data_IF_631235382935
#
_entry.id   IF_631235382935
#
_cell.length_a   1.000
_cell.length_b   1.000
_cell.length_c   1.000
_cell.angle_alpha   90.00
_cell.angle_beta   90.00
_cell.angle_gamma   90.00
#
_symmetry.space_group_name_H-M   'P 1'
#
loop_
_entity.id
_entity.type
_entity.pdbx_description
1 polymer ?
#
# COMPACT_ATOMS: atom_id res chain seq x y z
N UNK A 1 19.63 -36.01 20.02
CA UNK A 1 18.13 -35.41 20.66
C UNK A 1 18.36 -34.19 20.59
N UNK A 2 18.01 -33.40 19.22
CA UNK A 2 18.78 -31.99 19.55
C UNK A 2 17.26 -31.15 19.84
N UNK A 3 17.52 -30.82 20.90
CA UNK A 3 15.87 -29.71 21.12
C UNK A 3 15.86 -28.77 20.58
N UNK A 4 14.66 -28.70 19.50
CA UNK A 4 14.47 -27.35 18.44
C UNK A 4 13.58 -26.75 20.07
N UNK A 5 14.16 -25.46 20.54
CA UNK A 5 13.92 -24.50 21.11
C UNK A 5 13.00 -23.42 20.04
N UNK A 6 11.80 -23.85 19.63
CA UNK A 6 10.90 -22.97 19.34
C UNK A 6 10.77 -21.73 20.64
N UNK A 7 10.92 -20.90 20.55
CA UNK A 7 10.90 -19.59 21.23
C UNK A 7 9.41 -19.37 20.56
N UNK A 8 8.63 -19.88 20.62
CA UNK A 8 7.51 -18.94 20.37
C UNK A 8 6.47 -18.49 21.65
N UNK A 9 6.92 -17.57 22.41
CA UNK A 9 6.20 -17.13 22.83
C UNK A 9 6.15 -15.50 23.05
N UNK A 10 5.76 -15.21 21.52
CA UNK A 10 5.97 -13.46 21.87
C UNK A 10 4.24 -13.29 22.50
N UNK A 11 4.33 -13.02 23.45
CA UNK A 11 3.57 -12.69 24.65
C UNK A 11 2.47 -11.56 24.06
N UNK A 12 1.17 -12.33 24.20
CA UNK A 12 0.00 -11.73 24.08
C UNK A 12 -0.30 -10.10 24.52
N UNK A 13 0.07 -8.90 24.37
CA UNK A 13 0.51 -7.85 24.67
C UNK A 13 -1.26 -6.91 24.58
N UNK A 14 -2.15 -7.33 25.74
CA UNK A 14 -3.37 -7.40 26.57
C UNK A 14 -3.42 -6.40 27.36
N UNK A 15 -4.10 -5.57 27.74
CA UNK A 15 -4.02 -5.11 29.39
C UNK A 15 -5.15 -5.59 29.60
N UNK A 16 -4.87 -6.49 31.03
CA UNK A 16 -5.95 -7.10 31.97
C UNK A 16 -7.32 -6.10 32.01
N UNK A 17 -8.31 -7.04 31.60
CA UNK A 17 -9.51 -6.42 31.16
C UNK A 17 -10.29 -6.46 31.97
N UNK A 18 -10.57 -5.63 33.04
CA UNK A 18 -11.00 -5.42 34.62
C UNK A 18 -12.23 -4.75 34.21
N UNK A 19 -13.67 -5.47 34.55
CA UNK A 19 -15.35 -4.93 34.26
C UNK A 19 -15.63 -4.15 35.76
N UNK A 20 -15.86 -2.85 36.13
CA UNK A 20 -16.92 -2.45 37.03
C UNK A 20 -17.73 -3.57 37.23
N UNK A 21 -17.85 -4.16 38.57
CA UNK A 21 -19.06 -4.72 39.36
C UNK A 21 -19.89 -3.90 39.84
N UNK A 22 -20.86 -3.17 39.58
CA UNK A 22 -21.96 -2.68 40.20
C UNK A 22 -22.54 -3.94 41.22
N UNK A 23 -23.25 -3.32 42.71
CA UNK A 23 -23.62 -3.36 43.97
C UNK A 23 -24.02 -2.44 44.64
N UNK A 24 -25.63 -2.71 45.61
CA UNK A 24 -25.58 -1.54 45.95
C UNK A 24 -25.43 -0.79 46.97
N UNK A 25 -25.35 0.19 47.28
CA UNK A 25 -24.85 1.09 48.28
C UNK A 25 -23.53 1.62 47.93
N UNK A 26 -22.69 1.14 46.17
CA UNK A 26 -21.69 1.70 45.72
C UNK A 26 -21.76 3.10 45.59
N UNK A 27 -20.09 4.21 46.00
CA UNK A 27 -19.88 5.03 45.74
C UNK A 27 -19.29 5.10 44.26
N UNK A 28 -19.65 5.80 43.36
CA UNK A 28 -18.72 5.81 42.52
C UNK A 28 -18.36 7.35 41.93
N UNK A 29 -16.85 7.49 41.28
CA UNK A 29 -16.66 8.84 41.17
C UNK A 29 -16.04 8.83 39.55
N UNK A 30 -15.59 9.72 39.19
CA UNK A 30 -15.07 9.67 37.70
C UNK A 30 -13.80 8.92 37.42
N UNK A 31 -13.23 8.29 38.26
CA UNK A 31 -12.61 7.16 38.04
C UNK A 31 -12.69 6.26 37.79
N UNK A 32 -14.07 5.58 38.28
CA UNK A 32 -14.68 4.29 38.06
C UNK A 32 -15.58 4.51 36.76
N UNK A 33 -16.39 5.84 36.06
CA UNK A 33 -16.33 6.00 34.77
C UNK A 33 -15.43 5.78 33.66
N UNK A 34 -14.41 6.67 33.93
CA UNK A 34 -13.20 6.36 33.57
C UNK A 34 -12.69 5.34 33.14
N UNK A 35 -12.43 4.15 34.02
CA UNK A 35 -12.09 2.61 33.83
C UNK A 35 -13.07 1.70 33.20
N UNK A 36 -14.39 2.71 33.60
CA UNK A 36 -15.34 1.92 32.31
C UNK A 36 -15.45 1.80 31.07
N UNK A 37 -15.05 3.21 30.57
CA UNK A 37 -14.82 3.76 29.15
C UNK A 37 -13.59 3.17 28.78
N UNK A 38 -12.22 2.79 29.26
CA UNK A 38 -10.95 1.88 29.13
C UNK A 38 -11.33 1.25 28.44
N UNK A 39 -12.32 0.24 29.80
CA UNK A 39 -12.52 -0.98 29.71
C UNK A 39 -13.18 -1.76 28.36
N UNK A 40 -14.26 -0.41 27.67
CA UNK A 40 -15.05 -0.90 26.50
C UNK A 40 -14.19 -0.40 25.49
N UNK A 41 -13.06 0.61 25.04
CA UNK A 41 -12.24 0.76 24.52
C UNK A 41 -11.45 -0.09 23.95
N UNK A 42 -10.33 -0.83 25.07
CA UNK A 42 -9.98 -1.70 24.86
C UNK A 42 -10.51 -2.88 24.37
N UNK A 43 -11.40 -2.95 24.88
CA UNK A 43 -12.47 -4.47 23.81
C UNK A 43 -12.56 -4.09 22.61
N UNK A 44 -12.78 -2.90 22.04
CA UNK A 44 -12.67 -2.55 20.65
C UNK A 44 -11.82 -2.58 19.68
N UNK A 45 -10.77 -1.89 20.75
CA UNK A 45 -9.31 -1.81 19.90
C UNK A 45 -8.86 -3.61 19.39
N UNK A 46 -8.71 -4.16 20.82
CA UNK A 46 -8.94 -5.92 20.30
C UNK A 46 -9.47 -6.47 19.49
N UNK A 47 -10.96 -6.64 19.23
CA UNK A 47 -11.49 -6.49 18.15
C UNK A 47 -11.26 -6.05 16.61
N UNK A 48 -10.80 -4.97 16.63
CA UNK A 48 -10.82 -4.51 15.42
C UNK A 48 -9.55 -4.91 14.94
N UNK A 49 -8.01 -4.29 16.01
CA UNK A 49 -6.59 -5.41 15.68
C UNK A 49 -6.88 -6.87 15.75
N UNK A 50 -7.36 -7.45 16.61
CA UNK A 50 -7.29 -8.89 15.94
C UNK A 50 -8.36 -9.96 15.13
N UNK A 51 -9.33 -9.36 15.19
CA UNK A 51 -10.51 -10.27 14.52
C UNK A 51 -10.47 -9.55 12.73
N UNK A 52 -9.79 -8.26 12.77
CA UNK A 52 -10.19 -7.77 11.51
C UNK A 52 -8.86 -6.87 10.57
N UNK A 53 -7.58 -6.77 11.80
CA UNK A 53 -6.42 -6.17 11.51
C UNK A 53 -7.09 -4.33 11.34
N UNK A 54 -5.61 -4.02 10.42
CA UNK A 54 -5.84 -2.38 10.07
C UNK A 54 -5.26 -1.90 9.04
N UNK A 55 -5.58 -0.76 8.88
CA UNK A 55 -5.11 -0.17 7.56
C UNK A 55 -6.46 0.52 7.02
N UNK A 56 -6.58 1.50 6.21
CA UNK A 56 -7.67 2.09 5.62
C UNK A 56 -8.34 1.50 4.57
N UNK A 57 -9.33 1.76 5.66
CA UNK A 57 -11.06 0.90 4.95
C UNK A 57 -11.91 1.50 4.01
N UNK A 58 -11.92 2.84 3.54
CA UNK A 58 -12.62 3.78 2.73
C UNK A 58 -12.12 5.18 2.49
N UNK A 59 -12.18 5.41 1.13
CA UNK A 59 -11.84 7.37 0.84
C UNK A 59 -10.18 7.50 1.59
N UNK A 60 -10.16 8.19 2.24
CA UNK A 60 -9.23 8.71 2.57
C UNK A 60 -7.44 9.22 1.33
N UNK A 61 -8.64 9.43 0.68
CA UNK A 61 -7.84 9.79 -0.97
C UNK A 61 -6.75 10.84 -0.87
N UNK A 62 -5.52 10.84 -1.60
CA UNK A 62 -5.02 12.26 -1.59
C UNK A 62 -4.96 12.50 -2.75
N UNK A 63 -5.63 13.82 -3.04
CA UNK A 63 -5.71 14.74 -4.44
C UNK A 63 -4.82 15.58 -4.14
N UNK A 64 -4.87 16.40 -5.33
CA UNK A 64 -3.98 17.76 -5.93
C UNK A 64 -5.30 18.79 -5.03
N UNK A 65 -4.92 19.62 -4.22
CA UNK A 65 -5.73 20.63 -3.71
C UNK A 65 -6.50 21.52 -5.12
N UNK A 66 -7.63 22.06 -4.87
CA UNK A 66 -8.33 22.59 -5.60
C UNK A 66 -8.13 23.82 -5.83
N UNK A 67 -7.81 24.17 -6.93
CA UNK A 67 -7.63 25.55 -7.32
C UNK A 67 -8.49 26.88 -6.46
N UNK A 68 -7.33 28.04 -5.69
CA UNK A 68 -7.93 28.59 -5.17
C UNK A 68 -9.00 29.89 -6.24
N UNK A 69 -9.66 30.27 -6.17
CA UNK A 69 -10.33 30.90 -7.19
C UNK A 69 -9.49 32.54 -7.67
N UNK A 70 -8.66 32.49 -6.63
CA UNK A 70 -7.60 33.76 -6.65
C UNK A 70 -6.47 33.48 -7.65
N UNK A 71 -6.89 31.81 -8.83
CA UNK A 71 -5.65 31.49 -9.47
C UNK A 71 -5.86 31.92 -10.78
N UNK A 72 -7.12 32.66 -11.07
CA UNK A 72 -7.51 33.39 -12.09
C UNK A 72 -5.92 33.69 -12.72
N UNK A 73 -5.20 33.78 -14.19
CA UNK A 73 -4.63 34.59 -14.82
C UNK A 73 -4.78 36.03 -15.00
N UNK A 74 -4.21 37.12 -14.50
CA UNK A 74 -4.95 38.56 -15.12
C UNK A 74 -5.31 38.76 -16.48
N UNK A 75 -6.66 38.75 -16.56
CA UNK A 75 -6.93 38.72 -17.35
C UNK A 75 -6.52 39.99 -18.67
N UNK A 76 -5.84 39.45 -19.24
CA UNK A 76 -5.43 39.90 -20.71
C UNK A 76 -5.80 40.93 -21.79
N UNK A 77 -7.33 41.64 -21.19
CA UNK A 77 -8.01 42.45 -21.62
C UNK A 77 -8.13 43.36 -20.78
N UNK A 78 -7.52 43.83 -19.57
CA UNK A 78 -7.61 45.33 -19.21
C UNK A 78 -6.59 46.12 -20.15
N UNK A 79 -7.19 47.59 -20.41
CA UNK A 79 -6.15 48.51 -20.54
C UNK A 79 -5.21 48.94 -19.37
N UNK A 80 -3.68 48.98 -20.13
CA UNK A 80 -2.90 49.36 -18.44
C UNK A 80 -3.10 50.79 -18.11
N UNK A 81 -4.25 50.66 -16.67
CA UNK A 81 -4.49 51.87 -15.89
C UNK A 81 -2.61 52.67 -15.25
N UNK A 82 -2.29 53.70 -15.16
CA UNK A 82 -1.80 54.51 -14.73
C UNK A 82 -1.80 54.82 -13.26
N UNK A 83 -1.74 54.17 -12.31
CA UNK A 83 -1.40 55.29 -11.38
C UNK A 83 -0.32 54.66 -10.39
N UNK A 84 0.74 55.56 -10.05
CA UNK A 84 1.68 56.67 -9.43
C UNK A 84 1.79 55.13 -8.17
N UNK A 85 3.30 55.35 -7.79
CA UNK A 85 3.82 54.95 -6.45
C UNK A 85 3.55 56.20 -5.58
N UNK A 86 3.39 55.75 -3.93
CA UNK A 86 3.88 55.93 -2.81
C UNK A 86 3.85 54.44 -2.06
N UNK A 87 4.65 54.65 -1.23
CA UNK A 87 5.23 54.38 -0.03
C UNK A 87 5.01 52.31 -0.12
N UNK A 88 6.26 51.59 -0.41
CA UNK A 88 7.42 50.68 1.05
C UNK A 88 6.43 49.53 1.35
N UNK A 89 5.88 48.70 0.44
CA UNK A 89 5.73 47.22 0.90
C UNK A 89 6.49 46.42 -0.46
N UNK A 90 7.67 45.98 -0.02
CA UNK A 90 8.42 45.03 -0.48
C UNK A 90 7.10 43.83 -1.69
N UNK A 91 7.96 43.38 -2.56
CA UNK A 91 7.30 42.50 -3.14
C UNK A 91 6.87 41.32 -3.00
N UNK A 92 5.69 40.48 -3.18
CA UNK A 92 5.73 39.12 -2.84
C UNK A 92 6.46 38.45 -1.97
N UNK A 93 6.20 38.23 -0.87
CA UNK A 93 6.55 36.72 -0.26
C UNK A 93 5.80 35.76 -0.85
N UNK A 94 6.54 35.03 -2.03
CA UNK A 94 6.71 33.68 -2.89
C UNK A 94 5.79 32.71 -1.86
N UNK A 95 4.48 33.22 -2.43
CA UNK A 95 3.11 32.32 -1.83
C UNK A 95 3.49 31.12 -2.21
N UNK A 96 4.05 29.82 -1.43
CA UNK A 96 4.13 28.57 -1.20
C UNK A 96 2.36 27.70 -1.43
N UNK A 97 2.52 26.81 -2.69
CA UNK A 97 1.13 26.42 -3.38
C UNK A 97 1.28 25.03 -3.28
N UNK A 98 1.99 23.97 -2.62
CA UNK A 98 2.38 22.72 -2.67
C UNK A 98 1.30 22.54 -1.50
N UNK A 99 0.06 21.93 -1.88
CA UNK A 99 -1.31 21.75 -1.02
C UNK A 99 -1.95 20.32 -1.56
N UNK A 100 -2.09 20.15 -0.87
CA UNK A 100 -3.09 18.43 -1.38
C UNK A 100 -4.54 18.36 -0.69
N UNK A 101 -5.44 17.94 -0.89
CA UNK A 101 -6.47 17.33 -0.48
C UNK A 101 -6.67 16.05 0.29
N UNK A 102 -7.20 15.92 1.60
CA UNK A 102 -7.26 14.34 2.14
C UNK A 102 -9.25 14.19 1.39
N UNK A 103 -9.50 13.69 1.37
CA UNK A 103 -11.14 13.13 1.18
C UNK A 103 -11.24 12.48 2.48
N UNK A 104 -12.71 12.36 2.84
CA UNK A 104 -13.12 11.93 4.19
C UNK A 104 -13.11 10.61 3.48
N UNK A 105 -13.34 9.77 4.76
CA UNK A 105 -12.85 8.06 4.97
C UNK A 105 -12.82 7.68 6.15
N UNK A 106 -12.97 6.24 6.52
CA UNK A 106 -12.30 5.37 7.65
C UNK A 106 -11.04 4.84 7.60
N UNK A 107 -10.08 4.94 8.54
CA UNK A 107 -9.23 3.43 8.55
C UNK A 107 -9.30 3.12 9.73
N UNK A 108 -8.84 2.32 10.75
CA UNK A 108 -8.20 1.76 11.73
C UNK A 108 -6.58 1.67 12.05
N UNK A 109 -6.08 2.54 12.35
CA UNK A 109 -4.59 2.12 13.14
C UNK A 109 -3.99 1.01 13.70
N UNK A 110 -3.04 0.76 13.49
CA UNK A 110 -2.78 -0.84 14.36
C UNK A 110 -2.65 -1.33 15.69
N UNK A 111 -3.41 -0.14 16.33
CA UNK A 111 -3.71 -0.28 17.89
C UNK A 111 -5.24 -0.93 18.09
N UNK A 112 -5.83 -0.91 17.12
CA UNK A 112 -7.24 -0.69 16.40
C UNK A 112 -8.42 0.35 16.73
N UNK A 113 -7.65 1.89 17.04
CA UNK A 113 -8.53 3.13 17.15
C UNK A 113 -9.07 3.27 15.81
N UNK A 114 -9.94 3.60 15.68
CA UNK A 114 -10.85 3.89 14.59
C UNK A 114 -10.14 5.64 13.95
N UNK A 115 -9.85 5.54 13.25
CA UNK A 115 -9.42 7.09 12.51
C UNK A 115 -10.53 7.65 11.43
N UNK A 116 -11.42 8.64 11.85
CA UNK A 116 -12.60 8.68 10.69
C UNK A 116 -12.36 10.57 10.41
N UNK A 117 -12.17 10.63 9.53
CA UNK A 117 -12.00 12.00 8.74
C UNK A 117 -13.24 12.00 7.96
N UNK A 118 -14.12 13.13 8.69
CA UNK A 118 -15.29 13.13 8.55
C UNK A 118 -15.58 14.19 7.20
N UNK A 119 -14.84 15.11 7.05
CA UNK A 119 -14.95 16.57 6.31
C UNK A 119 -13.26 16.51 5.06
N UNK A 120 -13.50 17.01 4.27
CA UNK A 120 -12.10 16.69 3.35
C UNK A 120 -11.50 17.78 3.73
N UNK A 121 -9.83 17.43 3.82
CA UNK A 121 -9.13 18.85 4.38
C UNK A 121 -7.85 19.15 3.56
N UNK A 122 -7.82 20.69 3.20
CA UNK A 122 -6.43 20.72 1.84
C UNK A 122 -5.66 21.17 3.48
N UNK A 123 -3.93 20.14 2.84
CA UNK A 123 -3.18 20.38 4.13
C UNK A 123 -1.55 21.02 3.09
N UNK A 124 -1.66 22.25 3.55
CA UNK A 124 -0.37 22.77 3.42
C UNK A 124 1.06 21.80 3.70
N UNK A 125 2.02 21.49 2.42
CA UNK A 125 2.85 20.25 2.55
C UNK A 125 4.19 21.00 3.28
N UNK A 126 4.35 22.44 3.45
CA UNK A 126 5.48 23.16 3.93
C UNK A 126 5.27 23.11 5.04
N UNK A 127 3.97 23.65 5.80
CA UNK A 127 3.15 24.02 7.28
C UNK A 127 3.53 23.01 7.67
N UNK A 128 2.73 21.24 7.32
CA UNK A 128 2.88 20.70 7.85
C UNK A 128 4.40 19.69 7.99
N UNK A 129 5.15 19.78 7.15
CA UNK A 129 6.47 19.29 7.05
C UNK A 129 7.25 19.80 8.52
N UNK A 130 8.26 19.27 9.50
CA UNK A 130 9.01 19.45 10.15
C UNK A 130 9.70 20.78 9.82
N UNK A 131 10.34 21.41 10.53
CA UNK A 131 11.19 22.29 10.09
C UNK A 131 12.54 21.92 9.64
N UNK A 132 12.96 20.69 10.62
CA UNK A 132 14.26 19.89 10.03
C UNK A 132 14.39 18.89 8.86
N UNK A 133 13.04 18.73 8.34
CA UNK A 133 12.84 17.58 6.97
C UNK A 133 12.83 18.47 5.98
N UNK A 134 12.78 20.18 5.80
CA UNK A 134 12.09 20.45 4.80
C UNK A 134 13.10 20.79 3.54
N UNK A 135 14.44 20.07 3.44
CA UNK A 135 15.38 19.53 2.45
C UNK A 135 15.14 18.64 1.88
N UNK A 136 13.99 18.14 1.29
CA UNK A 136 13.40 17.55 0.95
C UNK A 136 12.67 17.85 -0.82
N UNK A 137 12.86 16.83 -1.91
CA UNK A 137 11.85 17.00 -2.91
C UNK A 137 10.10 15.84 -2.53
N UNK A 138 10.45 15.01 -1.59
CA UNK A 138 9.48 13.97 -1.42
C UNK A 138 9.50 13.86 -0.16
N UNK A 139 8.03 13.44 0.06
CA UNK A 139 7.12 13.49 1.27
C UNK A 139 5.96 12.28 1.29
N UNK A 140 5.95 12.00 2.69
CA UNK A 140 4.68 11.06 2.81
C UNK A 140 3.86 11.96 3.29
N UNK A 141 2.62 12.03 3.39
CA UNK A 141 1.45 11.94 4.21
C UNK A 141 0.62 11.09 4.83
N UNK A 142 0.04 10.98 5.93
CA UNK A 142 -0.46 10.00 6.74
C UNK A 142 -1.50 10.62 7.34
N UNK A 143 -2.45 9.69 8.11
CA UNK A 143 -3.24 10.56 9.57
C UNK A 143 -3.04 9.57 10.46
N UNK A 144 -3.33 9.67 11.85
CA UNK A 144 -2.99 8.91 13.16
C UNK A 144 -3.91 9.72 14.11
N UNK A 145 -4.91 8.54 14.66
CA UNK A 145 -5.87 9.02 15.81
C UNK A 145 -5.27 9.96 16.87
N UNK A 146 -5.97 10.92 17.44
CA UNK A 146 -6.10 12.15 18.06
C UNK A 146 -7.16 12.54 19.18
N UNK A 147 -7.07 12.51 20.29
CA UNK A 147 -8.02 12.73 21.23
C UNK A 147 -7.54 14.15 21.29
N UNK A 148 -8.41 14.89 21.65
CA UNK A 148 -8.58 16.54 22.47
C UNK A 148 -9.50 16.37 22.96
N UNK A 149 -9.63 17.33 24.55
CA UNK A 149 -10.93 17.42 25.35
C UNK A 149 -11.56 19.34 24.38
N UNK A 150 -12.27 18.97 24.49
CA UNK A 150 -13.79 20.24 24.20
C UNK A 150 -14.79 20.60 25.18
N UNK A 151 -15.24 21.55 25.06
CA UNK A 151 -16.64 22.15 25.38
C UNK A 151 -15.61 22.66 27.45
N UNK A 152 -15.04 23.46 27.19
CA UNK A 152 -14.45 23.58 28.69
C UNK A 152 -16.10 24.74 29.48
N UNK A 153 -15.66 23.72 30.62
CA UNK A 153 -16.79 23.95 31.78
C UNK A 153 -16.11 24.51 32.94
N UNK A 154 -16.90 24.80 33.62
CA UNK A 154 -16.26 25.12 34.65
C UNK A 154 -16.65 24.18 36.16
N UNK A 155 -15.44 23.92 36.65
CA UNK A 155 -16.05 23.06 37.49
C UNK A 155 -16.15 23.58 38.72
N UNK A 156 -17.73 22.87 39.33
CA UNK A 156 -18.23 23.44 40.29
C UNK A 156 -17.33 23.08 42.24
N UNK A 157 -16.43 22.32 42.13
CA UNK A 157 -15.56 21.62 43.25
C UNK A 157 -14.15 22.07 42.49
N UNK A 158 -13.09 22.53 43.26
CA UNK A 158 -11.29 22.42 42.94
C UNK A 158 -10.92 21.35 43.01
N UNK A 159 -10.47 20.75 42.33
CA UNK A 159 -9.20 19.28 42.92
C UNK A 159 -8.08 19.92 43.82
N UNK A 160 -8.37 21.15 45.39
CA UNK A 160 -7.21 21.04 46.13
C UNK A 160 -7.38 22.63 46.15
N UNK A 161 -6.36 22.96 47.28
CA UNK A 161 -6.52 24.63 47.60
C UNK A 161 -6.25 25.56 46.66
N UNK A 162 -6.47 25.35 45.71
CA UNK A 162 -5.96 26.51 44.51
C UNK A 162 -7.31 27.40 44.50
N UNK A 163 -6.54 28.44 44.60
CA UNK A 163 -7.81 29.89 44.89
C UNK A 163 -8.66 30.26 43.38
N UNK A 164 -8.20 29.51 42.65
CA UNK A 164 -9.37 29.70 41.24
C UNK A 164 -9.47 28.28 40.75
N UNK A 165 -10.73 28.45 39.60
CA UNK A 165 -11.06 26.68 39.64
C UNK A 165 -10.90 26.79 37.89
N UNK A 166 -9.69 26.35 38.39
CA UNK A 166 -9.40 25.65 36.67
C UNK A 166 -10.42 25.10 35.27
N UNK A 167 -10.00 26.06 34.69
CA UNK A 167 -10.94 25.34 33.09
C UNK A 167 -11.21 24.24 33.31
N UNK A 168 -11.63 23.40 33.29
CA UNK A 168 -12.08 21.39 33.00
C UNK A 168 -12.58 21.80 31.67
N UNK A 169 -12.66 20.41 31.15
CA UNK A 169 -13.37 20.16 29.53
C UNK A 169 -14.23 18.77 29.79
N UNK A 170 -15.88 18.97 29.62
CA UNK A 170 -16.59 17.99 29.54
C UNK A 170 -16.81 16.92 28.89
N UNK A 171 -16.23 17.30 28.04
CA UNK A 171 -16.32 16.16 26.30
C UNK A 171 -14.75 16.00 26.27
N UNK A 172 -14.21 14.70 25.14
CA UNK A 172 -13.41 14.08 25.22
C UNK A 172 -13.71 14.05 23.34
N UNK A 173 -13.03 15.05 22.23
CA UNK A 173 -13.42 14.78 21.30
C UNK A 173 -12.06 13.55 20.40
N UNK A 174 -12.86 12.67 19.87
CA UNK A 174 -12.14 12.12 18.71
C UNK A 174 -11.64 12.23 17.29
N UNK A 175 -10.49 12.66 17.13
CA UNK A 175 -10.06 13.40 16.14
C UNK A 175 -8.63 12.79 15.67
N UNK A 176 -8.26 13.50 14.60
CA UNK A 176 -7.13 12.78 13.56
C UNK A 176 -6.24 13.55 13.72
N UNK A 177 -5.08 13.13 13.53
CA UNK A 177 -3.79 14.32 13.39
C UNK A 177 -3.17 13.73 11.79
N UNK A 178 -2.76 15.00 11.02
CA UNK A 178 -2.16 14.75 9.91
C UNK A 178 -0.80 14.90 9.97
N UNK A 179 0.14 13.81 9.73
CA UNK A 179 1.78 13.53 9.44
C UNK A 179 2.08 14.01 8.32
N UNK A 180 3.30 14.72 8.07
CA UNK A 180 4.01 15.09 6.48
C UNK A 180 5.31 14.69 7.28
N UNK A 181 5.88 14.32 6.50
CA UNK A 181 7.84 13.63 7.01
C UNK A 181 8.39 13.57 5.12
N UNK A 182 9.28 14.25 5.49
CA UNK A 182 10.05 13.77 4.49
C UNK A 182 11.31 12.31 4.68
N UNK A 183 11.51 11.84 5.53
CA UNK A 183 11.64 10.72 5.66
C UNK A 183 10.52 9.18 5.16
N UNK A 184 11.57 8.38 4.75
CA UNK A 184 10.72 7.36 3.89
C UNK A 184 9.86 6.43 5.19
N UNK A 185 8.52 6.47 5.40
CA UNK A 185 8.38 6.02 6.50
C UNK A 185 8.34 4.55 6.95
N UNK A 186 8.81 3.90 7.85
CA UNK A 186 9.01 2.25 8.07
C UNK A 186 8.06 1.53 7.60
N UNK A 187 8.43 0.11 7.29
CA UNK A 187 7.12 -0.81 6.25
C UNK A 187 6.44 -1.74 7.70
N UNK A 188 5.37 -2.14 8.28
CA UNK A 188 5.54 -3.15 9.12
C UNK A 188 6.08 -4.43 8.67
N UNK A 189 6.75 -4.77 9.24
CA UNK A 189 7.55 -6.05 8.56
C UNK A 189 6.50 -7.36 9.22
N UNK A 190 5.73 -7.07 10.72
CA UNK A 190 5.43 -8.01 11.81
C UNK A 190 4.86 -9.02 10.94
N UNK A 191 4.83 -10.16 11.35
CA UNK A 191 3.80 -11.32 10.53
C UNK A 191 2.72 -11.16 11.52
N UNK A 192 2.89 -11.20 12.47
CA UNK A 192 1.30 -10.92 13.72
C UNK A 192 0.87 -9.92 14.56
N UNK A 193 0.72 -9.17 13.10
CA UNK A 193 0.09 -7.32 13.78
C UNK A 193 -0.87 -7.11 15.05
N UNK A 194 -1.64 -8.67 15.46
CA UNK A 194 -2.68 -8.53 16.85
C UNK A 194 -1.93 -8.40 18.10
N UNK A 195 -0.32 -9.35 17.90
CA UNK A 195 -0.09 -9.54 19.35
C UNK A 195 0.96 -8.29 19.75
N UNK A 196 1.94 -7.95 19.03
CA UNK A 196 2.90 -7.29 19.72
C UNK A 196 2.38 -5.64 18.73
N UNK A 197 2.61 -4.79 19.96
CA UNK A 197 2.40 -2.87 19.35
C UNK A 197 3.55 -2.81 18.42
N UNK A 198 2.96 -2.15 17.33
CA UNK A 198 3.85 -1.01 15.58
C UNK A 198 4.48 -0.39 16.44
N UNK A 199 5.26 -0.03 15.73
CA UNK A 199 6.72 0.84 16.24
C UNK A 199 5.97 2.53 15.65
N UNK A 200 5.14 2.54 15.15
CA UNK A 200 4.31 3.61 14.65
C UNK A 200 2.77 3.52 14.49
N UNK A 201 1.82 4.74 14.67
CA UNK A 201 0.47 4.27 14.68
C UNK A 201 -0.11 5.18 13.00
N UNK A 202 0.69 5.44 12.49
CA UNK A 202 0.60 6.53 11.18
C UNK A 202 0.29 5.45 10.23
N UNK A 203 -1.15 5.87 9.90
CA UNK A 203 -1.48 5.52 8.49
C UNK A 203 -1.07 6.00 7.10
N UNK A 204 -0.25 5.99 6.27
CA UNK A 204 0.46 6.29 5.30
C UNK A 204 -0.29 6.52 4.64
N UNK A 205 -0.76 7.35 3.71
CA UNK A 205 -1.58 7.48 2.45
C UNK A 205 -1.36 7.95 0.96
N UNK A 206 -0.10 8.64 1.34
CA UNK A 206 0.48 9.02 -0.27
C UNK A 206 1.93 9.02 0.00
N UNK A 207 2.94 8.90 -0.85
CA UNK A 207 4.42 9.51 -1.50
C UNK A 207 3.98 10.26 -2.07
N UNK A 208 4.53 11.73 -2.61
CA UNK A 208 4.16 12.52 -3.22
C UNK A 208 6.15 13.00 -3.70
N UNK A 209 6.49 12.83 -5.11
CA UNK A 209 7.51 12.77 -5.39
C UNK A 209 7.66 14.22 -6.28
N UNK A 210 9.00 14.58 -6.40
CA UNK A 210 9.79 15.89 -7.08
C UNK A 210 8.39 17.53 -6.69
N UNK A 211 8.15 17.32 -5.50
CA UNK A 211 7.35 18.58 -4.74
C UNK A 211 7.87 19.73 -4.68
N UNK A 212 7.44 20.81 -6.11
CA UNK A 212 8.23 22.22 -5.97
C UNK A 212 7.11 22.68 -5.23
N UNK A 213 7.50 23.46 -4.02
CA UNK A 213 7.26 24.06 -2.66
C UNK A 213 6.14 25.83 -3.47
N UNK A 214 6.54 25.96 -4.46
CA UNK A 214 6.20 26.73 -5.36
C UNK A 214 4.95 26.59 -6.41
N UNK A 215 4.71 25.29 -7.04
CA UNK A 215 3.94 24.95 -7.54
C UNK A 215 2.71 24.30 -7.13
N UNK A 216 1.60 24.36 -7.66
CA UNK A 216 0.61 23.34 -7.30
C UNK A 216 0.62 21.73 -7.23
N UNK A 217 1.03 20.90 -6.61
CA UNK A 217 0.82 19.57 -6.66
C UNK A 217 0.14 18.49 -7.85
N UNK A 218 0.72 17.96 -8.78
CA UNK A 218 0.03 17.16 -9.92
C UNK A 218 -0.08 15.93 -9.72
N UNK A 219 -0.97 15.56 -9.89
CA UNK A 219 -1.86 14.33 -10.07
C UNK A 219 -0.97 13.23 -10.26
N UNK A 220 0.09 13.22 -11.21
CA UNK A 220 1.21 11.92 -11.56
C UNK A 220 1.79 11.87 -10.32
N UNK A 221 2.15 13.12 -9.51
CA UNK A 221 3.04 13.20 -8.55
C UNK A 221 2.68 12.88 -7.28
N UNK A 222 1.39 12.29 -7.09
CA UNK A 222 0.81 11.54 -5.77
C UNK A 222 0.82 10.09 -6.10
N UNK A 223 1.68 9.27 -5.75
CA UNK A 223 1.75 7.85 -5.58
C UNK A 223 0.95 7.17 -4.07
N UNK A 224 -0.72 6.45 -4.15
CA UNK A 224 -1.09 5.96 -3.29
C UNK A 224 -1.16 4.85 -2.76
N UNK A 225 0.04 3.78 -3.46
CA UNK A 225 0.47 2.74 -3.10
C UNK A 225 1.40 2.14 -1.84
N UNK A 226 1.55 3.57 -1.13
CA UNK A 226 2.14 3.25 -0.08
C UNK A 226 1.11 2.50 0.96
N UNK A 227 -0.25 2.86 0.54
CA UNK A 227 -1.11 2.67 1.41
C UNK A 227 -1.27 1.23 2.15
N UNK A 228 -1.75 1.24 3.17
CA UNK A 228 -1.97 -0.59 3.77
C UNK A 228 -3.65 -0.51 3.41
N UNK A 229 -3.95 -1.55 2.63
CA UNK A 229 -5.29 -2.14 2.48
C UNK A 229 -5.59 -2.16 4.03
N UNK A 230 -6.86 -2.35 4.56
CA UNK A 230 -7.77 -2.73 5.38
C UNK A 230 -7.34 -4.25 5.50
N UNK A 231 -6.79 -4.73 6.84
CA UNK A 231 -6.85 -6.44 6.98
C UNK A 231 -6.29 -6.87 8.03
N UNK A 232 -5.98 -8.05 8.38
CA UNK A 232 -5.33 -8.95 9.14
C UNK A 232 -4.00 -8.84 8.89
N UNK A 233 -3.82 -8.82 7.42
CA UNK A 233 -2.44 -9.32 6.95
C UNK A 233 -2.67 -8.35 5.66
N UNK A 234 -0.88 -8.08 5.32
CA UNK A 234 -1.01 -7.43 3.78
C UNK A 234 -0.74 -8.70 3.13
N UNK A 235 -1.54 -9.17 1.84
CA UNK A 235 -1.21 -10.23 1.36
C UNK A 235 -0.35 -9.62 0.21
N UNK A 236 0.92 -10.47 -0.15
CA UNK A 236 1.99 -11.10 -1.14
C UNK A 236 1.64 -10.99 -2.56
N UNK A 237 1.58 -10.11 -3.31
CA UNK A 237 1.15 -9.83 -4.92
C UNK A 237 2.43 -9.98 -5.39
N UNK A 238 1.91 -10.46 -7.03
CA UNK A 238 2.94 -10.08 -7.97
C UNK A 238 2.75 -8.72 -8.35
N UNK A 239 3.74 -8.09 -8.39
CA UNK A 239 3.78 -6.55 -8.53
C UNK A 239 4.35 -6.39 -10.39
N UNK A 240 5.14 -7.22 -10.68
CA UNK A 240 5.35 -7.07 -12.29
C UNK A 240 5.95 -8.66 -12.92
N UNK A 241 5.58 -8.37 -14.08
CA UNK A 241 6.25 -9.87 -15.78
C UNK A 241 7.38 -8.75 -16.70
N UNK A 242 7.52 -9.94 -16.95
CA UNK A 242 8.39 -9.55 -17.94
C UNK A 242 8.02 -9.42 -19.60
N UNK A 243 6.79 -9.97 -19.20
CA UNK A 243 6.10 -10.09 -20.57
C UNK A 243 4.59 -9.55 -20.83
N UNK A 244 4.11 -9.70 -22.29
CA UNK A 244 3.06 -8.85 -22.08
C UNK A 244 1.50 -9.93 -22.18
N UNK A 245 0.40 -9.76 -21.46
CA UNK A 245 -0.51 -10.86 -21.48
C UNK A 245 -1.32 -10.51 -22.84
N UNK A 246 -1.37 -11.20 -23.07
CA UNK A 246 -1.84 -11.76 -24.59
C UNK A 246 -1.29 -10.93 -26.15
N UNK A 247 -0.15 -10.48 -25.99
CA UNK A 247 -0.14 -10.02 -27.27
C UNK A 247 0.96 -11.64 -28.03
N UNK A 248 1.58 -10.37 -28.85
CA UNK A 248 1.50 -11.68 -30.20
C UNK A 248 3.10 -11.48 -30.43
N UNK A 249 4.06 -11.77 -30.10
CA UNK A 249 5.71 -12.10 -30.30
C UNK A 249 5.90 -12.90 -31.39
N UNK A 250 6.68 -12.15 -31.71
CA UNK A 250 7.71 -13.00 -33.07
C UNK A 250 8.35 -14.09 -31.98
N UNK A 251 8.29 -15.33 -33.78
CA UNK A 251 9.62 -16.82 -32.81
C UNK A 251 10.52 -16.34 -32.48
N UNK A 252 11.48 -15.27 -32.58
CA UNK A 252 12.49 -14.95 -32.40
C UNK A 252 12.53 -14.00 -30.80
N UNK A 253 11.67 -13.30 -30.74
CA UNK A 253 11.18 -12.32 -29.54
C UNK A 253 11.00 -13.61 -28.44
N UNK A 254 10.08 -14.06 -28.48
CA UNK A 254 9.61 -15.36 -27.64
C UNK A 254 10.49 -16.12 -27.40
N UNK A 255 11.25 -16.55 -27.80
CA UNK A 255 12.99 -17.72 -27.76
C UNK A 255 13.76 -16.74 -26.76
N UNK A 256 13.94 -14.94 -26.90
CA UNK A 256 14.90 -14.43 -26.01
C UNK A 256 13.82 -14.21 -25.05
N UNK A 257 12.73 -13.88 -24.70
CA UNK A 257 11.76 -14.05 -23.86
C UNK A 257 12.06 -15.31 -22.84
N UNK A 258 12.05 -16.51 -23.43
CA UNK A 258 12.03 -17.63 -22.85
C UNK A 258 13.25 -18.37 -22.30
N UNK A 259 14.50 -17.45 -22.67
CA UNK A 259 16.32 -17.67 -22.66
C UNK A 259 16.15 -18.81 -23.68
N UNK A 260 15.65 -19.26 -24.40
CA UNK A 260 16.10 -20.50 -24.99
C UNK A 260 17.79 -19.98 -25.81
N UNK A 261 18.19 -18.96 -26.14
CA UNK A 261 19.28 -18.38 -27.13
C UNK A 261 19.88 -17.50 -25.98
N UNK A 262 19.30 -17.02 -24.88
CA UNK A 262 20.08 -15.98 -23.99
C UNK A 262 20.17 -16.42 -22.66
N UNK A 263 21.49 -16.61 -22.03
CA UNK A 263 21.12 -17.42 -20.53
C UNK A 263 20.92 -16.12 -19.81
N UNK A 264 21.30 -15.11 -20.14
CA UNK A 264 20.63 -14.05 -19.19
C UNK A 264 18.77 -13.67 -19.74
N UNK A 265 17.92 -14.87 -20.44
CA UNK A 265 16.43 -14.54 -20.42
C UNK A 265 16.13 -14.83 -19.36
N UNK A 266 14.63 -15.26 -19.67
CA UNK A 266 14.03 -16.73 -19.12
C UNK A 266 13.01 -15.29 -18.24
N UNK A 267 11.87 -15.86 -18.21
CA UNK A 267 10.16 -15.46 -17.23
C UNK A 267 10.81 -15.01 -16.47
N UNK A 268 10.26 -13.45 -15.87
CA UNK A 268 10.84 -12.77 -15.10
C UNK A 268 9.19 -12.57 -13.78
N UNK A 269 9.28 -12.97 -13.02
CA UNK A 269 8.40 -12.51 -12.27
C UNK A 269 8.66 -11.40 -10.57
N UNK A 270 7.93 -10.57 -10.34
CA UNK A 270 8.24 -9.49 -8.87
C UNK A 270 7.23 -9.61 -8.05
N UNK A 271 7.32 -9.79 -6.69
CA UNK A 271 6.83 -9.80 -5.71
C UNK A 271 6.84 -8.31 -5.13
N UNK A 272 5.47 -8.16 -4.18
CA UNK A 272 5.38 -6.74 -3.35
C UNK A 272 6.19 -6.74 -1.86
N UNK A 273 6.98 -8.38 -1.59
CA UNK A 273 7.66 -8.40 -0.42
C UNK A 273 8.77 -9.90 -0.61
N UNK A 274 9.22 -9.97 0.11
CA UNK A 274 10.01 -11.36 0.66
C UNK A 274 9.34 -12.52 0.78
N UNK A 275 10.02 -13.72 -0.54
CA UNK A 275 8.99 -15.02 -0.69
C UNK A 275 10.65 -15.87 -0.27
N UNK A 276 9.94 -17.31 0.00
CA UNK A 276 10.85 -18.36 0.56
C UNK A 276 11.21 -18.67 -0.79
N UNK A 277 12.72 -18.45 -0.79
CA UNK A 277 13.15 -19.44 -1.99
C UNK A 277 13.14 -21.02 -2.01
N UNK A 278 13.10 -21.75 -0.94
CA UNK A 278 12.68 -22.92 -0.86
C UNK A 278 11.47 -23.41 -1.02
N UNK A 279 10.33 -22.68 -1.53
CA UNK A 279 9.27 -22.96 -2.15
C UNK A 279 9.08 -22.77 -3.47
N UNK A 280 9.74 -22.43 -4.15
CA UNK A 280 9.85 -21.91 -5.57
C UNK A 280 10.85 -23.40 -6.10
N UNK A 281 9.75 -24.28 -6.79
CA UNK A 281 10.16 -25.53 -7.02
C UNK A 281 9.54 -26.24 -8.12
N UNK A 282 10.08 -27.31 -8.92
CA UNK A 282 9.35 -27.87 -9.57
C UNK A 282 8.57 -28.11 -9.62
N UNK A 283 6.98 -27.52 -10.81
CA UNK A 283 5.79 -27.84 -10.57
C UNK A 283 4.93 -26.80 -9.84
N UNK A 284 5.93 -25.08 -9.36
CA UNK A 284 5.16 -24.38 -8.99
C UNK A 284 5.20 -23.33 -10.38
N UNK A 285 5.63 -23.74 -11.18
CA UNK A 285 5.46 -22.75 -12.60
C UNK A 285 5.34 -23.98 -13.69
N UNK A 286 4.44 -23.65 -14.62
CA UNK A 286 4.00 -25.14 -15.32
C UNK A 286 4.05 -23.52 -16.99
N UNK A 287 4.64 -24.55 -18.25
CA UNK A 287 4.76 -23.78 -19.76
C UNK A 287 4.03 -24.63 -19.93
N UNK A 288 2.23 -24.26 -20.94
CA UNK A 288 2.00 -25.14 -21.79
C UNK A 288 2.04 -24.34 -23.16
N UNK A 289 2.14 -25.14 -24.39
CA UNK A 289 2.00 -24.46 -25.63
C UNK A 289 0.84 -25.65 -26.16
N UNK A 290 0.26 -24.60 -26.82
CA UNK A 290 -1.19 -25.27 -27.63
C UNK A 290 -0.76 -24.94 -28.92
N UNK A 291 -1.20 -26.15 -29.38
CA UNK A 291 -0.37 -25.75 -31.09
C UNK A 291 -1.64 -25.06 -32.03
N UNK A 292 -1.45 -24.07 -32.47
CA UNK A 292 -2.30 -23.00 -33.06
C UNK A 292 -1.78 -23.14 -34.87
N UNK A 293 -0.97 -23.53 -35.22
CA UNK A 293 -0.38 -23.72 -37.27
C UNK A 293 -1.72 -24.23 -37.77
N UNK A 294 -1.51 -24.44 -38.71
CA UNK A 294 -2.85 -24.63 -40.35
C UNK A 294 -2.58 -25.92 -40.69
N UNK A 295 -1.89 -27.01 -39.91
CA UNK A 295 -2.43 -28.24 -39.67
C UNK A 295 -2.83 -28.91 -38.80
N UNK A 296 -2.37 -29.86 -37.91
CA UNK A 296 -3.17 -30.40 -36.66
C UNK A 296 -2.98 -28.88 -36.01
N UNK A 297 -4.42 -29.04 -35.10
CA UNK A 297 -4.78 -27.65 -34.69
C UNK A 297 -5.40 -27.97 -33.27
N UNK A 298 -4.81 -28.97 -32.06
CA UNK A 298 -5.71 -29.29 -30.85
C UNK A 298 -4.40 -29.83 -30.03
N UNK A 299 -2.95 -29.49 -29.97
CA UNK A 299 -2.47 -30.51 -29.32
C UNK A 299 -1.58 -30.07 -28.44
N UNK A 300 -1.04 -30.45 -27.38
CA UNK A 300 -0.50 -29.69 -26.56
C UNK A 300 0.17 -30.18 -25.98
N UNK A 301 1.17 -29.13 -24.98
CA UNK A 301 2.51 -30.19 -25.11
C UNK A 301 3.18 -29.48 -23.61
N UNK A 302 4.22 -29.92 -22.66
CA UNK A 302 4.64 -29.41 -21.48
C UNK A 302 5.83 -28.76 -21.83
N UNK A 303 5.97 -27.80 -22.08
CA UNK A 303 7.34 -26.81 -21.90
C UNK A 303 7.99 -27.01 -20.77
N UNK A 304 9.21 -28.09 -20.97
CA UNK A 304 9.75 -28.17 -19.48
C UNK A 304 10.70 -26.58 -19.26
N UNK A 305 10.89 -26.43 -17.98
CA UNK A 305 11.14 -25.04 -16.76
C UNK A 305 12.53 -25.12 -16.07
N UNK A 306 13.33 -24.30 -15.43
CA UNK A 306 13.56 -24.64 -14.17
C UNK A 306 14.19 -23.21 -13.61
N UNK A 307 13.59 -22.78 -12.66
CA UNK A 307 14.29 -21.38 -12.05
C UNK A 307 15.87 -21.00 -12.25
N UNK A 308 16.39 -20.59 -12.56
CA UNK A 308 17.86 -19.81 -13.26
C UNK A 308 17.73 -19.00 -12.09
N UNK A 309 16.78 -17.71 -11.45
CA UNK A 309 17.02 -16.87 -10.34
C UNK A 309 15.84 -17.34 -9.47
N UNK A 310 16.26 -17.40 -8.42
CA UNK A 310 17.64 -17.76 -7.80
C UNK A 310 18.23 -18.93 -7.58
N UNK A 311 19.40 -18.92 -7.60
CA UNK A 311 20.13 -20.58 -8.10
C UNK A 311 20.05 -21.13 -6.71
N UNK A 312 19.34 -22.13 -6.95
CA UNK A 312 18.88 -23.22 -5.60
C UNK A 312 20.51 -24.13 -5.84
N UNK A 313 21.41 -23.92 -6.30
CA UNK A 313 22.55 -24.97 -5.98
C UNK A 313 23.56 -23.70 -5.54
N UNK A 314 23.55 -22.60 -5.57
CA UNK A 314 24.77 -21.56 -4.89
C UNK A 314 24.54 -21.73 -3.52
N UNK A 315 25.97 -21.34 -3.00
CA UNK A 315 25.69 -21.97 -1.42
C UNK A 315 25.61 -19.99 -1.11
N UNK A 316 25.21 -19.37 -1.74
CA UNK A 316 24.71 -17.87 -1.66
C UNK A 316 23.36 -17.85 -1.27
N UNK A 317 22.63 -18.96 -2.00
CA UNK A 317 21.34 -18.31 -1.98
C UNK A 317 20.48 -17.96 -1.04
N UNK A 318 19.85 -16.81 -0.98
CA UNK A 318 19.16 -16.30 0.18
C UNK A 318 17.99 -17.02 0.64
N UNK A 319 17.41 -16.98 2.15
CA UNK A 319 16.54 -17.54 2.20
C UNK A 319 14.83 -17.02 1.92
N UNK A 320 15.54 -15.61 1.50
CA UNK A 320 14.17 -14.81 0.72
C UNK A 320 14.79 -14.71 -0.83
N UNK A 321 13.69 -14.11 -1.91
CA UNK A 321 13.92 -13.29 -2.43
C UNK A 321 12.42 -12.50 -3.06
N UNK A 322 12.71 -11.47 -4.20
CA UNK A 322 11.50 -10.83 -4.25
C UNK A 322 11.57 -10.79 -5.82
N UNK A 323 11.54 -12.14 -6.47
CA UNK A 323 10.85 -12.34 -7.82
C UNK A 323 11.76 -13.71 -8.32
N UNK A 324 11.66 -14.21 -9.53
CA UNK A 324 12.43 -15.56 -10.17
C UNK A 324 12.28 -15.36 -11.22
N UNK A 325 13.45 -15.50 -11.90
CA UNK A 325 13.49 -15.87 -13.57
C UNK A 325 13.33 -17.39 -13.77
N UNK A 326 12.26 -17.88 -14.67
CA UNK A 326 12.20 -19.51 -15.40
C UNK A 326 12.29 -19.16 -15.90
N UNK A 327 13.78 -20.47 -16.89
CA UNK A 327 14.03 -20.16 -18.05
C UNK A 327 13.78 -21.80 -18.90
N UNK A 328 12.98 -21.90 -20.28
CA UNK A 328 12.93 -23.28 -20.72
C UNK A 328 14.49 -23.98 -20.61
N UNK A 329 13.96 -25.33 -20.88
CA UNK A 329 15.22 -26.22 -20.80
C UNK A 329 14.88 -27.55 -21.96
N UNK A 330 13.78 -27.02 -22.47
CA UNK A 330 13.52 -28.19 -23.86
C UNK A 330 14.08 -26.96 -24.73
N UNK A 331 14.27 -28.70 -25.74
CA UNK A 331 14.58 -28.36 -27.23
C UNK A 331 13.90 -27.82 -28.13
N UNK A 332 12.51 -28.24 -27.92
CA UNK A 332 11.13 -28.23 -28.86
C UNK A 332 11.19 -27.03 -28.65
N UNK A 333 10.54 -25.98 -30.01
CA UNK A 333 10.78 -24.73 -30.54
C UNK A 333 9.06 -24.54 -30.85
N UNK A 334 8.66 -23.42 -30.74
CA UNK A 334 7.55 -22.87 -30.77
C UNK A 334 7.88 -22.90 -31.96
N UNK A 335 6.40 -22.30 -32.88
CA UNK A 335 5.93 -22.30 -34.53
C UNK A 335 4.73 -21.76 -34.79
N UNK A 336 4.50 -20.86 -35.55
CA UNK A 336 3.68 -20.23 -35.96
C UNK A 336 2.41 -20.86 -35.63
N UNK A 337 1.32 -19.75 -35.26
CA UNK A 337 0.00 -19.85 -34.48
C UNK A 337 -0.35 -20.66 -33.20
N UNK A 338 1.17 -20.47 -32.38
CA UNK A 338 1.06 -21.43 -31.25
C UNK A 338 0.88 -20.58 -30.22
N UNK A 339 0.44 -21.03 -28.90
CA UNK A 339 -0.59 -19.95 -27.86
C UNK A 339 0.50 -20.79 -26.53
N UNK A 340 1.41 -19.72 -25.72
CA UNK A 340 1.94 -20.51 -24.96
C UNK A 340 1.53 -19.82 -23.65
N UNK A 341 0.63 -20.84 -22.61
CA UNK A 341 -0.02 -20.54 -21.37
C UNK A 341 1.27 -20.94 -20.45
N UNK A 342 1.31 -19.51 -19.44
CA UNK A 342 2.29 -19.72 -18.56
C UNK A 342 1.11 -19.77 -17.16
N UNK A 343 1.43 -20.91 -16.22
CA UNK A 343 0.77 -20.62 -15.30
C UNK A 343 1.79 -20.53 -13.90
N UNK A 344 1.37 -20.00 -12.80
CA UNK A 344 2.00 -19.67 -11.75
C UNK A 344 1.30 -19.83 -10.36
N UNK A 345 1.45 -21.50 -10.12
CA UNK A 345 0.81 -21.84 -8.73
C UNK A 345 1.36 -21.07 -7.42
N UNK A 346 0.66 -19.39 -6.97
CA UNK A 346 1.33 -18.96 -6.05
C UNK A 346 0.80 -19.50 -4.82
N UNK A 347 -0.17 -20.46 -5.17
CA UNK A 347 -0.92 -20.44 -3.55
C UNK A 347 0.79 -21.69 -3.18
N UNK A 348 1.49 -22.00 -3.85
CA UNK A 348 2.61 -23.19 -3.24
C UNK A 348 3.49 -22.26 -2.70
N UNK A 349 3.62 -20.63 -3.30
CA UNK A 349 4.82 -20.00 -3.04
C UNK A 349 4.53 -19.02 -1.74
N UNK A 350 5.47 -19.06 -0.40
CA UNK A 350 5.27 -18.73 0.76
C UNK A 350 6.19 -17.36 0.81
N UNK A 351 5.05 -16.63 1.72
CA UNK A 351 6.43 -15.17 2.26
C UNK A 351 6.90 -15.55 3.36
N UNK A 352 7.94 -14.94 3.56
CA UNK A 352 8.50 -14.81 4.95
C UNK A 352 7.86 -15.42 6.20
N UNK A 353 6.57 -14.92 6.20
CA UNK A 353 5.31 -15.00 7.00
C UNK A 353 4.72 -16.30 6.87
N UNK A 354 4.83 -17.46 6.33
CA UNK A 354 4.56 -18.86 5.37
C UNK A 354 3.11 -18.50 4.90
N UNK A 355 2.86 -17.34 4.22
CA UNK A 355 1.51 -17.00 4.16
C UNK A 355 1.44 -17.49 2.32
N UNK A 356 0.66 -17.68 1.65
CA UNK A 356 0.83 -17.90 -0.08
C UNK A 356 0.52 -16.49 -0.56
N UNK A 357 1.33 -16.20 -1.45
CA UNK A 357 1.56 -15.33 -2.63
C UNK A 357 -0.27 -15.34 -3.41
N UNK A 358 -0.69 -14.09 -3.34
CA UNK A 358 -2.20 -14.03 -3.67
C UNK A 358 -2.07 -13.76 -5.59
N UNK A 359 -2.33 -14.68 -6.46
CA UNK A 359 -1.99 -14.98 -7.46
C UNK A 359 -3.01 -14.40 -9.00
N UNK A 360 -4.00 -14.19 -8.44
CA UNK A 360 -5.25 -14.03 -8.98
C UNK A 360 -4.73 -13.04 -10.31
N UNK A 361 -4.73 -12.97 -11.61
CA UNK A 361 -4.07 -12.19 -12.48
C UNK A 361 -5.75 -11.53 -13.00
N UNK A 362 -6.14 -10.00 -12.32
CA UNK A 362 -7.32 -9.61 -12.29
C UNK A 362 -7.28 -8.84 -13.84
N UNK A 363 -7.99 -9.30 -14.95
CA UNK A 363 -7.79 -9.02 -15.80
C UNK A 363 -6.94 -8.62 -17.16
N UNK A 364 -5.77 -9.72 -16.91
CA UNK A 364 -4.57 -9.59 -17.51
C UNK A 364 -3.52 -8.68 -17.32
N UNK A 365 -3.60 -7.57 -16.00
CA UNK A 365 -3.37 -6.14 -16.23
C UNK A 365 -2.14 -6.06 -15.10
N UNK A 366 -1.16 -6.90 -14.92
CA UNK A 366 -0.12 -6.87 -13.96
C UNK A 366 1.05 -6.21 -14.96
N UNK A 367 1.21 -5.55 -14.48
CA UNK A 367 2.23 -3.99 -15.47
C UNK A 367 3.66 -5.29 -15.90
N UNK A 368 4.52 -4.76 -16.79
CA UNK A 368 5.62 -5.27 -17.05
C UNK A 368 6.35 -4.35 -16.02
N UNK A 369 7.28 -5.23 -16.04
CA UNK A 369 8.78 -5.11 -15.01
C UNK A 369 9.29 -3.57 -15.20
N UNK A 370 9.83 -2.93 -17.04
CA UNK A 370 9.95 -2.36 -16.55
C UNK A 370 9.20 -1.15 -17.79
N UNK A 371 8.02 -1.19 -17.70
CA UNK A 371 6.99 -0.46 -17.91
C UNK A 371 6.94 0.75 -16.88
N UNK A 372 6.56 2.18 -16.91
CA UNK A 372 6.41 2.97 -16.37
C UNK A 372 5.48 2.95 -16.37
N UNK A 373 4.11 2.64 -17.13
CA UNK A 373 2.70 2.70 -17.39
C UNK A 373 2.43 0.99 -17.77
N UNK A 374 1.12 0.37 -16.95
CA UNK A 374 0.27 -0.41 -17.59
C UNK A 374 -0.32 -0.15 -18.91
N UNK A 375 0.28 -0.78 -19.90
CA UNK A 375 -0.69 -0.86 -21.19
C UNK A 375 -2.61 -0.35 -20.84
N UNK A 376 -2.26 0.57 -21.49
CA UNK A 376 -3.95 0.94 -21.53
C UNK A 376 -5.06 -0.06 -22.16
N UNK A 377 -5.92 -0.18 -21.53
CA UNK A 377 -7.47 -0.75 -21.93
C UNK A 377 -7.46 -0.90 -23.76
N UNK A 378 -6.98 -1.27 -24.39
CA UNK A 378 -7.49 -0.90 -25.88
C UNK A 378 -8.81 -0.21 -26.21
N UNK A 379 -9.70 -0.89 -25.48
CA UNK A 379 -11.14 -0.66 -25.33
C UNK A 379 -11.89 -0.27 -24.09
N UNK A 380 -12.36 0.99 -24.11
CA UNK A 380 -12.81 1.63 -22.39
C UNK A 380 -13.49 0.49 -21.45
N UNK A 381 -12.76 0.67 -20.32
CA UNK A 381 -12.50 -0.58 -19.13
C UNK A 381 -12.06 0.10 -18.22
N UNK A 382 -12.05 -0.91 -17.02
CA UNK A 382 -11.60 -0.63 -15.63
C UNK A 382 -10.22 -0.07 -15.97
N UNK A 383 -10.17 1.31 -15.46
CA UNK A 383 -8.26 2.13 -15.95
C UNK A 383 -7.73 1.89 -14.43
N UNK A 384 -8.44 1.62 -13.51
CA UNK A 384 -8.22 1.31 -12.00
C UNK A 384 -7.97 0.00 -11.49
N UNK A 385 -7.31 -0.31 -10.97
CA UNK A 385 -7.70 -1.84 -10.15
C UNK A 385 -8.50 -1.77 -9.45
N UNK A 386 -9.18 -2.79 -8.86
CA UNK A 386 -10.55 -3.06 -7.97
C UNK A 386 -10.42 -2.30 -6.61
N UNK A 387 -8.87 -2.06 -6.15
CA UNK A 387 -8.61 -1.04 -5.06
C UNK A 387 -9.01 0.46 -5.36
N UNK A 388 -8.93 0.52 -6.45
CA UNK A 388 -8.89 2.43 -6.98
C UNK A 388 -7.72 2.57 -7.04
N UNK A 389 -6.24 1.87 -6.43
CA UNK A 389 -5.14 2.41 -6.17
C UNK A 389 -4.22 1.81 -6.36
N UNK A 390 -2.74 2.70 -6.53
CA UNK A 390 -1.61 1.99 -7.40
C UNK A 390 -1.51 1.33 -8.45
N UNK A 391 -0.70 1.09 -9.17
CA UNK A 391 -0.36 0.09 -10.04
C UNK A 391 -1.37 -1.27 -10.02
N UNK A 392 -1.75 -1.89 -10.93
CA UNK A 392 -2.50 -3.00 -11.22
C UNK A 392 -1.38 -4.07 -10.70
N UNK A 393 -1.89 -4.67 -9.62
CA UNK A 393 -1.28 -6.01 -9.10
C UNK A 393 -2.09 -7.45 -9.34
N UNK A 394 -1.39 -8.73 -9.25
CA UNK A 394 -1.89 -9.96 -8.41
C UNK A 394 -3.02 -9.59 -7.69
N UNK A 395 -3.67 -10.40 -7.31
CA UNK A 395 -4.39 -10.75 -6.10
C UNK A 395 -5.60 -9.76 -5.49
N UNK A 396 -6.59 -10.21 -5.03
CA UNK A 396 -8.12 -9.71 -4.82
C UNK A 396 -8.22 -10.24 -2.72
N UNK A 397 -6.88 -9.99 -2.33
CA UNK A 397 -6.94 -9.95 -1.40
C UNK A 397 -7.02 -11.21 -0.10
N UNK A 398 -6.96 -12.12 -0.49
CA UNK A 398 -7.60 -13.28 0.48
C UNK A 398 -5.64 -14.13 0.36
N UNK A 399 -5.27 -14.04 -0.42
CA UNK A 399 -4.09 -14.98 -0.43
C UNK A 399 -4.35 -16.22 -1.02
N UNK A 400 -3.07 -16.50 -2.11
CA UNK A 400 -3.31 -17.82 -2.76
C UNK A 400 -3.60 -17.95 -4.01
N UNK A 401 -4.21 -18.89 -4.68
CA UNK A 401 -4.76 -18.93 -6.33
C UNK A 401 -3.69 -19.12 -6.95
N UNK A 402 -4.31 -18.97 -8.21
CA UNK A 402 -3.04 -19.58 -9.48
C UNK A 402 -3.10 -18.17 -10.64
N UNK A 403 -1.98 -17.82 -11.08
CA UNK A 403 -1.86 -16.90 -11.72
C UNK A 403 -1.75 -17.04 -12.75
N UNK A 404 -2.71 -16.84 -14.12
CA UNK A 404 -2.29 -17.23 -15.41
C UNK A 404 -2.12 -16.37 -16.23
N UNK A 405 -1.25 -16.54 -17.08
CA UNK A 405 -1.03 -16.14 -18.61
C UNK A 405 -1.20 -16.61 -19.93
N UNK A 406 -0.86 -15.49 -21.08
CA UNK A 406 -0.29 -16.42 -21.92
C UNK A 406 0.29 -15.41 -23.45
N UNK A 407 0.19 -16.14 -24.00
CA UNK A 407 1.15 -14.92 -25.04
C UNK A 407 1.02 -15.80 -26.48
N UNK A 408 0.57 -15.19 -27.57
CA UNK A 408 0.37 -16.00 -29.14
C UNK A 408 2.00 -15.52 -29.72
N UNK A 409 2.16 -16.50 -30.70
CA UNK A 409 3.31 -16.77 -31.49
C UNK A 409 2.83 -16.21 -32.93
N UNK A 410 3.67 -15.49 -33.75
CA UNK A 410 3.52 -15.25 -35.15
C UNK A 410 4.66 -15.35 -35.94
N UNK A 411 4.89 -16.32 -37.30
CA UNK A 411 5.86 -15.69 -38.33
C UNK A 411 5.89 -14.48 -38.53
N UNK A 412 7.10 -13.65 -39.15
CA UNK A 412 7.08 -12.03 -39.20
C UNK A 412 6.59 -12.19 -40.49
#
# INVERSE_FOLDING_TARGET
MTETETSRTEEFDAPPLRRLRYFHGQMLGARDFQREQEYHREKLRLRMRCLLGYGVVCGLHVEPAPRDEDDCPPDTTAPPEESVAEDGAQPERTRRRAKVAITPGLAVDCDGDEVVVRGGCVIDLWKALPPDERDTDTVWIGVEYAERPVEPTRAVYNDGCADTSDCEFGWTEECHKVRVTGCEPPVDERCDTCCSPCEHKVLWLARIDCVDWYEPVRRDQIHMNVRRPFGRHLPTVITGINWIHGHTYTIDEAKALLGTQDEDGGLVVRFSADVRSDTLRPGVVELQVIEGGSGRNASTWYMGGAFAEPDAESDDCGEFTQGFRYRQTTRETLQDGDRLMITVRAAFILDRCCRPVDGTHVGGRVPTIDAEATPAAAHGGCHLPPSGIGPWTSGTGAGGDVFESWFFVKER
#
